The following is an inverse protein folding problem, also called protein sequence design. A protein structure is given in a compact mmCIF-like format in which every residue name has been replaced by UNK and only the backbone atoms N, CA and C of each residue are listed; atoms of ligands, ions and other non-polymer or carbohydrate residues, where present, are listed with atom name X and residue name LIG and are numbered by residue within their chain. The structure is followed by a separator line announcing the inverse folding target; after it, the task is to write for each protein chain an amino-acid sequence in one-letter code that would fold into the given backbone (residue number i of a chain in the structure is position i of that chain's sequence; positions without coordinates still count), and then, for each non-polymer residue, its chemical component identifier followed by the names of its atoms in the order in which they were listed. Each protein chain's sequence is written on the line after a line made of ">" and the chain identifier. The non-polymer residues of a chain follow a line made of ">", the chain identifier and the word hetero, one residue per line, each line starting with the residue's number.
data_IF_971066626243
#
_entry.id   IF_971066626243
#
_cell.length_a   1.000
_cell.length_b   1.000
_cell.length_c   1.000
_cell.angle_alpha   90.00
_cell.angle_beta   90.00
_cell.angle_gamma   90.00
#
_symmetry.space_group_name_H-M   'P 1'
#
loop_
_entity.id
_entity.type
_entity.pdbx_description
1 polymer ?
#
# COMPACT_ATOMS: atom_id res chain seq x y z
N UNK A 1 16.33 -73.32 75.42
CA UNK A 1 15.80 -73.16 74.39
C UNK A 1 15.39 -71.55 74.19
N UNK A 2 15.22 -70.71 75.48
CA UNK A 2 15.02 -69.33 75.21
C UNK A 2 15.41 -67.86 74.72
N UNK A 3 17.02 -68.41 74.63
CA UNK A 3 17.87 -67.76 73.30
C UNK A 3 17.38 -67.66 72.31
N UNK A 4 17.34 -68.92 72.02
CA UNK A 4 17.00 -69.16 69.98
C UNK A 4 15.52 -68.29 69.80
N UNK A 5 14.74 -68.52 70.56
CA UNK A 5 13.13 -67.66 70.78
C UNK A 5 13.78 -66.12 70.54
N UNK A 6 14.04 -65.81 71.57
CA UNK A 6 14.71 -63.96 71.69
C UNK A 6 15.04 -63.51 70.01
N UNK A 7 16.32 -64.68 69.66
CA UNK A 7 17.32 -64.11 68.37
C UNK A 7 16.12 -64.21 67.31
N UNK A 8 15.19 -65.08 67.20
CA UNK A 8 13.98 -65.09 66.07
C UNK A 8 13.17 -64.29 66.08
N UNK A 9 12.60 -63.74 67.63
CA UNK A 9 12.06 -61.85 67.76
C UNK A 9 12.65 -60.76 67.08
N UNK A 10 14.27 -61.01 67.52
CA UNK A 10 14.57 -59.64 66.96
C UNK A 10 14.98 -59.95 65.32
N UNK A 11 15.21 -60.79 64.98
CA UNK A 11 15.08 -60.98 63.28
C UNK A 11 13.64 -60.44 62.67
N UNK A 12 12.23 -60.94 62.97
CA UNK A 12 11.33 -60.21 63.25
C UNK A 12 11.47 -58.84 63.01
N UNK A 13 11.80 -58.66 64.03
CA UNK A 13 11.58 -56.94 64.06
C UNK A 13 12.35 -55.94 63.16
N UNK A 14 13.88 -56.56 63.28
CA UNK A 14 14.69 -55.77 61.97
C UNK A 14 14.10 -56.35 60.61
N UNK A 15 13.29 -57.41 60.11
CA UNK A 15 13.08 -57.49 59.10
C UNK A 15 11.64 -56.35 58.71
N UNK A 16 10.72 -56.40 60.10
CA UNK A 16 9.97 -55.75 59.55
C UNK A 16 10.44 -54.17 59.56
N UNK A 17 11.65 -53.58 60.10
CA UNK A 17 11.84 -52.48 59.87
C UNK A 17 12.70 -52.01 58.77
N UNK A 18 13.60 -53.30 57.87
CA UNK A 18 13.83 -52.99 56.50
C UNK A 18 13.05 -52.94 55.46
N UNK A 19 11.25 -54.03 55.94
CA UNK A 19 10.45 -53.92 54.67
C UNK A 19 10.04 -52.55 54.84
N UNK A 20 9.71 -51.73 55.87
CA UNK A 20 9.42 -50.35 56.08
C UNK A 20 10.22 -49.28 55.08
N UNK A 21 12.27 -49.61 55.48
CA UNK A 21 12.50 -48.91 55.01
C UNK A 21 12.35 -48.83 53.72
N UNK A 22 12.73 -49.74 53.02
CA UNK A 22 12.31 -50.17 51.51
C UNK A 22 11.04 -49.71 50.92
N UNK A 23 10.05 -49.41 51.57
CA UNK A 23 8.79 -48.75 51.02
C UNK A 23 8.89 -47.27 51.33
N UNK A 24 9.53 -46.61 52.23
CA UNK A 24 9.89 -45.64 52.03
C UNK A 24 10.94 -44.69 50.67
N UNK A 25 11.56 -45.65 50.88
CA UNK A 25 13.01 -44.95 49.81
C UNK A 25 11.85 -45.53 48.52
N UNK A 26 11.34 -46.40 48.03
CA UNK A 26 10.42 -46.60 46.70
C UNK A 26 9.94 -45.07 46.47
N UNK A 27 8.80 -44.76 47.84
CA UNK A 27 7.97 -43.91 47.76
C UNK A 27 8.99 -42.42 47.78
N UNK A 28 9.68 -42.17 48.24
CA UNK A 28 11.08 -41.14 48.11
C UNK A 28 11.32 -41.01 46.90
N UNK A 29 11.29 -42.02 46.00
CA UNK A 29 12.15 -42.46 44.94
C UNK A 29 10.99 -41.94 43.62
N UNK A 30 9.80 -42.40 43.80
CA UNK A 30 8.96 -42.03 42.80
C UNK A 30 8.29 -40.34 43.41
N UNK A 31 8.63 -39.89 44.17
CA UNK A 31 8.30 -38.44 44.48
C UNK A 31 9.08 -37.59 43.80
N UNK A 32 10.60 -37.85 44.08
CA UNK A 32 12.29 -37.31 43.14
C UNK A 32 11.64 -37.92 41.45
N UNK A 33 11.11 -38.50 41.05
CA UNK A 33 10.45 -39.12 39.67
C UNK A 33 9.75 -37.98 39.03
N UNK A 34 8.45 -37.69 40.15
CA UNK A 34 7.57 -36.58 39.33
C UNK A 34 8.53 -35.47 39.92
N UNK A 35 8.91 -34.80 40.70
CA UNK A 35 9.52 -33.90 40.99
C UNK A 35 9.89 -32.95 39.70
N UNK A 36 10.84 -34.36 39.40
CA UNK A 36 11.88 -33.89 38.29
C UNK A 36 10.54 -33.84 36.27
N UNK A 37 9.80 -34.29 36.74
CA UNK A 37 8.87 -34.23 35.78
C UNK A 37 8.04 -32.72 35.79
N UNK A 38 7.92 -32.36 36.78
CA UNK A 38 7.14 -31.01 36.92
C UNK A 38 8.19 -30.12 36.64
N UNK A 39 9.21 -30.08 37.53
CA UNK A 39 10.54 -29.16 36.78
C UNK A 39 10.63 -28.96 34.82
N UNK A 40 10.08 -30.18 34.79
CA UNK A 40 10.37 -30.09 33.40
C UNK A 40 9.33 -29.70 32.43
N UNK A 41 8.35 -29.63 33.15
CA UNK A 41 7.33 -29.28 31.93
C UNK A 41 6.97 -27.59 33.08
N UNK A 42 7.09 -27.14 33.70
CA UNK A 42 7.53 -25.90 34.44
C UNK A 42 8.73 -25.16 33.05
N UNK A 43 9.62 -25.42 32.93
CA UNK A 43 10.58 -24.62 31.71
C UNK A 43 10.09 -24.80 30.13
N UNK A 44 9.25 -26.11 29.80
CA UNK A 44 8.86 -26.00 29.07
C UNK A 44 7.61 -24.79 28.57
N UNK A 45 6.48 -24.69 29.75
CA UNK A 45 5.61 -23.50 29.56
C UNK A 45 6.42 -22.64 29.74
N UNK A 46 7.25 -21.96 30.95
CA UNK A 46 7.74 -20.76 30.24
C UNK A 46 8.53 -20.46 29.11
N UNK A 47 9.08 -21.73 28.39
CA UNK A 47 9.74 -21.48 27.11
C UNK A 47 7.99 -21.45 26.28
N UNK A 48 7.28 -21.57 26.38
CA UNK A 48 5.70 -21.34 25.99
C UNK A 48 5.32 -19.84 25.46
N UNK A 49 5.67 -19.33 26.85
CA UNK A 49 5.33 -18.38 27.13
C UNK A 49 5.95 -17.35 26.63
N UNK A 50 6.88 -17.51 26.29
CA UNK A 50 8.16 -16.38 25.71
C UNK A 50 8.04 -16.76 23.96
N UNK A 51 7.02 -17.83 23.58
CA UNK A 51 7.18 -18.07 22.43
C UNK A 51 5.28 -16.81 21.88
N UNK A 52 4.41 -17.43 22.73
CA UNK A 52 3.52 -16.46 22.87
C UNK A 52 3.15 -15.11 22.92
N UNK A 53 4.33 -14.46 23.54
CA UNK A 53 4.87 -12.60 23.95
C UNK A 53 5.37 -12.82 22.51
N UNK A 54 6.23 -13.67 22.27
CA UNK A 54 6.95 -13.38 20.81
C UNK A 54 5.54 -12.88 19.55
N UNK A 55 5.18 -14.26 19.01
CA UNK A 55 3.86 -13.94 18.86
C UNK A 55 2.92 -13.14 18.08
N UNK A 56 2.78 -12.36 19.70
CA UNK A 56 1.50 -11.30 20.11
C UNK A 56 2.48 -10.02 19.40
N UNK A 57 3.85 -9.75 20.25
CA UNK A 57 4.20 -8.31 19.55
C UNK A 57 4.63 -8.64 18.04
N UNK A 58 4.60 -9.70 17.12
CA UNK A 58 4.52 -9.79 15.88
C UNK A 58 3.13 -9.51 15.33
N UNK A 59 2.44 -10.00 15.87
CA UNK A 59 0.98 -9.77 15.09
C UNK A 59 0.48 -8.22 15.28
N UNK A 60 1.03 -7.65 16.52
CA UNK A 60 0.85 -6.22 16.75
C UNK A 60 1.60 -5.33 15.99
N UNK A 61 2.60 -5.69 15.32
CA UNK A 61 3.13 -5.30 14.07
C UNK A 61 2.59 -5.34 13.01
N UNK A 62 2.16 -6.41 12.75
CA UNK A 62 1.53 -6.88 11.59
C UNK A 62 -0.06 -5.65 11.10
N UNK A 63 -0.48 -5.94 12.90
CA UNK A 63 -2.10 -5.15 12.33
C UNK A 63 -1.40 -3.71 12.02
N UNK A 64 -0.19 -3.29 12.95
CA UNK A 64 -0.02 -1.39 12.67
C UNK A 64 0.26 -1.51 11.04
N UNK A 65 1.24 -2.27 10.59
CA UNK A 65 1.25 -2.37 9.06
C UNK A 65 -0.14 -2.35 8.07
N UNK A 66 -0.85 -2.88 8.40
CA UNK A 66 -2.20 -3.51 7.63
C UNK A 66 -3.14 -1.78 7.62
N UNK A 67 -3.10 -1.13 8.84
CA UNK A 67 -3.83 -0.26 9.09
C UNK A 67 -3.22 1.17 8.23
N UNK A 68 -1.72 0.98 8.66
CA UNK A 68 -0.75 2.05 7.73
C UNK A 68 -1.05 1.75 6.10
N UNK A 69 -1.24 0.27 5.40
CA UNK A 69 -1.79 0.35 4.36
C UNK A 69 -3.00 0.57 4.04
N UNK A 70 -3.93 0.22 5.06
CA UNK A 70 -5.54 0.97 4.37
C UNK A 70 -5.42 2.54 4.57
N UNK A 71 -4.46 3.02 5.15
CA UNK A 71 -4.62 4.14 5.07
C UNK A 71 -4.04 5.35 4.21
N UNK A 72 -3.23 4.58 3.60
CA UNK A 72 -2.25 4.84 2.49
C UNK A 72 -3.39 4.60 1.07
N UNK A 73 -4.09 3.37 1.07
CA UNK A 73 -5.12 3.36 -0.26
C UNK A 73 -5.81 3.99 -0.21
N UNK A 74 -6.68 4.39 1.41
CA UNK A 74 -8.02 5.60 1.18
C UNK A 74 -7.63 6.99 0.39
N UNK A 75 -6.26 7.03 1.10
CA UNK A 75 -5.91 8.56 0.26
C UNK A 75 -5.74 8.47 -1.05
N UNK A 76 -4.97 7.30 -1.44
CA UNK A 76 -4.46 7.23 -3.09
C UNK A 76 -6.23 6.78 -3.94
N UNK A 77 -6.85 6.29 -3.27
CA UNK A 77 -8.26 5.77 -3.59
C UNK A 77 -8.85 7.55 -3.85
N UNK A 78 -9.39 8.16 -3.02
CA UNK A 78 -9.82 9.88 -2.99
C UNK A 78 -9.35 10.10 -4.11
N UNK A 79 -7.97 10.83 -4.05
CA UNK A 79 -7.26 11.32 -5.13
C UNK A 79 -7.15 10.74 -6.62
N UNK A 80 -7.42 9.96 -6.53
CA UNK A 80 -7.34 8.95 -8.19
C UNK A 80 -8.88 9.14 -8.59
N UNK A 81 -10.24 9.17 -7.65
CA UNK A 81 -11.89 9.65 -8.00
C UNK A 81 -11.36 11.06 -8.31
N UNK A 82 -10.52 11.81 -7.62
CA UNK A 82 -10.79 13.54 -7.58
C UNK A 82 -9.83 13.69 -8.95
N UNK A 83 -8.65 13.02 -9.43
CA UNK A 83 -8.19 13.39 -10.69
C UNK A 83 -9.42 13.33 -11.71
N UNK A 84 -9.85 11.66 -11.73
CA UNK A 84 -10.86 11.31 -12.82
C UNK A 84 -12.18 12.30 -12.90
N UNK A 85 -12.67 13.06 -11.83
CA UNK A 85 -13.29 13.62 -11.94
C UNK A 85 -13.23 14.73 -12.73
N UNK A 86 -12.15 15.10 -12.40
CA UNK A 86 -11.43 16.90 -13.01
C UNK A 86 -11.62 15.91 -14.60
N UNK A 87 -10.86 15.08 -14.76
CA UNK A 87 -11.22 14.60 -16.37
C UNK A 87 -11.80 14.68 -16.96
N UNK A 88 -13.74 15.08 -16.43
CA UNK A 88 -14.69 14.76 -16.56
C UNK A 88 -15.34 13.37 -16.51
N UNK A 89 -14.66 12.71 -16.09
CA UNK A 89 -15.37 11.02 -15.79
C UNK A 89 -16.19 10.88 -14.47
N UNK A 90 -17.22 10.39 -14.97
CA UNK A 90 -18.00 9.87 -13.75
C UNK A 90 -17.48 9.28 -12.13
N UNK A 91 -16.87 9.41 -11.24
CA UNK A 91 -16.23 8.67 -10.36
C UNK A 91 -17.13 8.30 -9.48
N UNK A 92 -17.74 6.99 -9.28
CA UNK A 92 -18.47 6.27 -8.56
C UNK A 92 -17.73 5.31 -7.77
N UNK A 93 -18.46 4.58 -6.84
CA UNK A 93 -18.46 3.25 -6.01
C UNK A 93 -17.12 2.04 -6.98
N UNK A 94 -17.40 1.95 -8.17
CA UNK A 94 -17.14 1.17 -9.21
C UNK A 94 -15.75 1.49 -9.64
N UNK A 95 -15.65 2.88 -9.44
CA UNK A 95 -14.18 3.97 -9.55
C UNK A 95 -12.83 3.54 -8.49
N UNK A 96 -11.94 2.73 -8.48
CA UNK A 96 -11.39 2.54 -6.97
C UNK A 96 -10.03 1.73 -7.51
N UNK A 97 -8.91 2.31 -6.87
CA UNK A 97 -7.79 1.65 -6.63
C UNK A 97 -7.99 0.22 -5.61
N UNK A 98 -7.85 -0.67 -6.62
CA UNK A 98 -7.70 -2.48 -5.64
C UNK A 98 -6.59 -2.34 -4.99
N UNK A 99 -6.58 -2.60 -3.69
CA UNK A 99 -5.58 -2.41 -2.25
C UNK A 99 -4.75 -4.02 -2.21
N UNK A 100 -5.19 -4.62 -3.28
CA UNK A 100 -4.96 -6.59 -3.26
C UNK A 100 -3.60 -6.64 -4.38
N UNK A 101 -4.62 -5.68 -5.33
CA UNK A 101 -3.89 -5.88 -6.87
C UNK A 101 -2.64 -4.99 -7.21
N UNK A 102 -3.21 -3.95 -6.66
CA UNK A 102 -2.47 -2.31 -7.00
C UNK A 102 -2.78 -1.55 -8.09
N UNK A 103 -4.28 -1.87 -8.68
CA UNK A 103 -4.56 -1.71 -10.29
C UNK A 103 -6.10 -0.61 -9.99
N UNK A 104 -5.89 0.51 -10.73
CA UNK A 104 -6.99 1.26 -10.82
C UNK A 104 -8.07 0.81 -11.80
N UNK A 105 -9.46 0.90 -11.03
CA UNK A 105 -10.39 0.75 -11.78
C UNK A 105 -11.35 1.49 -12.16
N UNK A 106 -12.05 1.52 -13.22
CA UNK A 106 -12.88 2.72 -13.72
C UNK A 106 -14.49 1.77 -14.02
N UNK A 107 -15.39 2.15 -13.67
CA UNK A 107 -16.87 1.33 -14.17
C UNK A 107 -17.03 -0.17 -13.59
N UNK A 108 -16.09 -0.14 -12.96
CA UNK A 108 -16.11 -1.85 -12.23
C UNK A 108 -15.25 -3.07 -13.06
N UNK A 109 -14.21 -1.96 -14.60
CA UNK A 109 -13.55 -2.55 -15.16
C UNK A 109 -12.06 -2.53 -15.39
N UNK A 110 -11.07 -3.21 -14.80
CA UNK A 110 -9.52 -2.78 -14.62
C UNK A 110 -8.93 -2.13 -15.80
N UNK A 111 -8.11 -1.07 -15.56
CA UNK A 111 -6.73 -1.00 -16.63
C UNK A 111 -6.45 -1.82 -17.72
N UNK A 112 -6.78 -3.23 -17.27
CA UNK A 112 -6.29 -4.22 -17.87
C UNK A 112 -7.26 -4.26 -19.56
N UNK A 113 -8.57 -4.21 -19.32
CA UNK A 113 -10.05 -4.52 -19.61
C UNK A 113 -10.64 -3.90 -20.53
N UNK A 114 -10.13 -2.13 -20.41
CA UNK A 114 -10.76 -1.28 -21.34
C UNK A 114 -10.25 -1.25 -22.39
N UNK A 115 -10.93 -0.81 -23.57
CA UNK A 115 -10.21 -0.65 -24.98
C UNK A 115 -10.21 0.56 -25.26
N UNK A 116 -11.16 1.71 -24.55
CA UNK A 116 -10.45 2.91 -24.88
C UNK A 116 -8.81 3.69 -24.26
N UNK A 117 -7.97 4.03 -25.54
CA UNK A 117 -6.95 4.44 -25.29
C UNK A 117 -6.97 5.78 -24.14
N UNK A 118 -7.82 6.77 -24.55
CA UNK A 118 -8.12 7.56 -23.81
C UNK A 118 -8.38 7.71 -22.19
N UNK A 119 -9.81 6.96 -22.22
CA UNK A 119 -9.71 6.50 -20.74
C UNK A 119 -8.61 5.97 -19.84
N UNK A 120 -7.79 5.05 -20.76
CA UNK A 120 -6.74 4.32 -20.06
C UNK A 120 -5.76 5.22 -19.47
N UNK A 121 -5.48 6.35 -20.42
CA UNK A 121 -4.98 7.34 -19.84
C UNK A 121 -4.46 8.25 -18.80
N UNK A 122 -6.41 7.98 -18.95
CA UNK A 122 -6.78 8.67 -17.59
C UNK A 122 -6.48 8.66 -16.28
N UNK A 123 -6.89 7.03 -16.49
CA UNK A 123 -6.83 6.34 -15.43
C UNK A 123 -5.68 5.88 -15.24
N UNK A 124 -4.34 5.60 -16.16
CA UNK A 124 -2.69 5.74 -15.50
C UNK A 124 -2.65 6.91 -15.05
N UNK A 125 -2.92 8.22 -15.72
CA UNK A 125 -2.31 9.79 -15.34
C UNK A 125 -2.89 9.77 -13.80
N UNK A 126 -4.03 9.47 -13.61
CA UNK A 126 -4.97 9.94 -12.47
C UNK A 126 -4.17 9.16 -11.16
N UNK A 127 -3.83 7.78 -11.59
CA UNK A 127 -3.41 7.30 -10.38
C UNK A 127 -2.05 7.17 -10.33
N UNK A 128 -1.31 7.95 -11.16
CA UNK A 128 0.21 8.18 -10.78
C UNK A 128 0.43 10.16 -10.17
N UNK A 129 -0.52 10.24 -10.77
CA UNK A 129 -0.71 12.02 -9.90
C UNK A 129 -1.06 11.73 -8.32
N UNK A 130 -1.87 10.58 -7.83
CA UNK A 130 -2.55 10.48 -7.02
C UNK A 130 -1.27 9.95 -5.79
N UNK A 131 -0.44 9.38 -6.62
CA UNK A 131 1.17 8.53 -5.59
C UNK A 131 1.27 10.03 -5.55
N UNK A 132 1.74 10.29 -6.31
CA UNK A 132 3.14 12.29 -6.55
C UNK A 132 2.03 12.98 -5.56
N UNK A 133 1.09 13.31 -5.21
CA UNK A 133 0.06 14.10 -4.43
C UNK A 133 0.56 13.81 -3.25
N UNK A 134 0.34 12.27 -2.99
CA UNK A 134 0.79 11.61 -1.68
C UNK A 134 2.06 11.59 -0.60
N UNK A 135 3.15 12.58 -1.53
CA UNK A 135 4.16 12.72 -1.04
C UNK A 135 4.23 13.42 0.32
N UNK A 136 3.19 14.58 -0.36
CA UNK A 136 2.47 15.70 0.80
C UNK A 136 2.50 14.78 2.28
N UNK A 137 1.87 14.01 2.04
CA UNK A 137 0.92 13.25 3.48
C UNK A 137 2.14 12.37 4.04
N UNK A 138 3.12 12.27 3.56
CA UNK A 138 4.10 10.94 3.71
C UNK A 138 4.08 9.72 3.47
N UNK A 139 2.97 9.76 2.77
CA UNK A 139 2.93 8.35 1.85
C UNK A 139 4.09 7.82 1.34
N UNK A 140 4.29 8.69 0.02
CA UNK A 140 5.75 8.39 -0.32
C UNK A 140 7.26 9.04 -0.51
N UNK A 141 7.71 8.65 0.69
CA UNK A 141 8.58 9.18 1.13
C UNK A 141 9.70 8.72 0.45
N UNK A 142 9.38 7.58 -0.06
CA UNK A 142 10.68 6.60 -1.27
C UNK A 142 10.35 6.95 -2.56
N UNK A 143 9.13 7.89 -3.00
CA UNK A 143 9.50 8.54 -4.56
C UNK A 143 10.44 9.37 -4.65
N UNK A 144 10.89 9.56 -5.80
CA UNK A 144 12.38 10.11 -6.05
C UNK A 144 11.92 11.84 -6.53
N UNK A 145 10.34 11.84 -6.53
CA UNK A 145 9.70 13.13 -6.55
C UNK A 145 10.02 13.46 -8.38
N UNK A 146 10.26 12.60 -9.17
CA UNK A 146 10.39 12.64 -10.84
C UNK A 146 9.36 11.55 -11.42
N UNK A 147 8.60 12.28 -12.71
CA UNK A 147 7.61 11.64 -13.30
C UNK A 147 8.34 12.38 -15.17
N UNK A 148 8.30 10.98 -15.31
CA UNK A 148 8.88 10.68 -17.14
C UNK A 148 7.60 10.34 -17.42
N UNK A 149 6.94 11.44 -18.72
CA UNK A 149 6.21 10.73 -19.78
C UNK A 149 6.82 10.80 -21.18
N UNK A 150 6.68 9.61 -21.56
CA UNK A 150 7.01 9.04 -22.74
C UNK A 150 5.78 8.97 -24.08
N UNK A 151 5.73 10.17 -24.78
CA UNK A 151 4.68 10.01 -25.79
C UNK A 151 3.19 10.53 -25.51
N UNK A 152 3.07 11.42 -24.35
CA UNK A 152 1.77 11.46 -24.13
C UNK A 152 0.82 11.90 -24.90
N UNK A 153 0.79 12.60 -26.08
CA UNK A 153 0.08 13.09 -27.21
C UNK A 153 -0.40 12.03 -28.09
N UNK A 154 0.33 10.67 -27.63
CA UNK A 154 -0.13 9.70 -28.86
C UNK A 154 -1.82 9.02 -28.70
N UNK A 155 -2.59 9.29 -27.59
CA UNK A 155 -3.90 9.20 -26.85
C UNK A 155 -4.53 10.47 -27.01
N UNK A 156 -3.42 11.69 -26.72
CA UNK A 156 -4.58 12.65 -26.21
C UNK A 156 -4.61 14.26 -27.48
N UNK A 157 -5.14 13.85 -28.50
CA UNK A 157 -5.14 14.07 -30.46
C UNK A 157 -5.41 13.53 -31.25
N UNK A 158 -6.35 13.56 -32.02
CA UNK A 158 -6.80 14.69 -33.01
C UNK A 158 -8.19 14.90 -33.53
N UNK A 159 -9.57 15.89 -33.68
CA UNK A 159 -9.76 16.18 -34.93
C UNK A 159 -10.61 17.22 -34.53
N UNK A 160 -10.04 18.24 -34.93
CA UNK A 160 -10.47 19.53 -35.31
C UNK A 160 -11.53 18.85 -36.75
N UNK A 161 -12.80 19.25 -36.36
CA UNK A 161 -14.03 19.09 -37.47
C UNK A 161 -13.63 19.27 -38.54
N UNK A 162 -12.68 19.66 -39.00
CA UNK A 162 -12.12 20.32 -40.40
C UNK A 162 -11.24 19.52 -41.37
N UNK A 163 -11.08 18.16 -40.68
CA UNK A 163 -10.00 17.59 -41.75
C UNK A 163 -10.74 16.32 -41.46
N UNK A 164 -12.04 15.62 -41.66
CA UNK A 164 -12.42 14.70 -42.39
C UNK A 164 -12.71 14.83 -43.89
N UNK A 165 -11.36 14.07 -44.71
CA UNK A 165 -12.06 13.54 -45.74
C UNK A 165 -12.93 12.52 -45.93
N UNK A 166 -13.71 13.11 -47.26
CA UNK A 166 -15.19 12.64 -47.34
C UNK A 166 -15.49 10.94 -47.91
N UNK A 167 -14.29 10.40 -47.93
CA UNK A 167 -14.11 9.60 -48.47
C UNK A 167 -13.48 8.26 -47.64
N UNK A 168 -13.98 7.45 -46.78
CA UNK A 168 -13.61 6.24 -45.95
C UNK A 168 -14.58 5.98 -44.65
N UNK A 169 -15.63 6.06 -44.53
CA UNK A 169 -16.74 5.65 -43.60
C UNK A 169 -16.79 4.18 -43.61
N UNK A 170 -15.50 3.39 -43.11
CA UNK A 170 -15.48 2.10 -42.55
C UNK A 170 -16.38 2.07 -41.49
N UNK A 171 -17.43 1.28 -41.44
CA UNK A 171 -18.25 1.27 -40.63
C UNK A 171 -18.05 0.29 -39.32
N UNK A 172 -17.47 1.05 -38.16
CA UNK A 172 -16.87 -0.11 -37.12
C UNK A 172 -18.30 0.99 -36.60
N UNK A 173 -19.05 -0.02 -35.73
CA UNK A 173 -20.07 0.40 -34.50
C UNK A 173 -19.16 0.75 -33.44
N UNK A 174 -18.51 1.92 -33.03
CA UNK A 174 -17.88 2.34 -32.02
C UNK A 174 -18.85 2.86 -31.50
N UNK A 175 -19.11 3.55 -30.42
CA UNK A 175 -19.88 4.76 -29.87
C UNK A 175 -19.20 5.93 -29.92
N UNK A 176 -19.50 6.79 -30.92
CA UNK A 176 -18.75 8.10 -30.96
C UNK A 176 -18.34 8.92 -29.41
N UNK A 177 -18.86 8.47 -28.13
CA UNK A 177 -18.23 8.62 -27.39
C UNK A 177 -16.89 8.54 -26.64
N UNK A 178 -16.08 7.08 -27.84
CA UNK A 178 -14.65 6.81 -27.19
C UNK A 178 -13.70 7.24 -27.95
N UNK A 179 -13.75 8.28 -28.90
CA UNK A 179 -12.49 8.90 -30.11
C UNK A 179 -12.62 10.13 -29.61
N UNK A 180 -13.15 10.95 -29.00
CA UNK A 180 -13.11 12.82 -28.94
C UNK A 180 -12.61 12.57 -27.64
N UNK A 181 -11.38 12.72 -27.07
CA UNK A 181 -11.04 13.07 -26.04
C UNK A 181 -11.13 15.00 -26.08
N UNK A 182 -12.28 15.04 -25.83
CA UNK A 182 -12.20 16.83 -25.39
C UNK A 182 -11.48 18.05 -25.21
N UNK A 183 -11.35 18.73 -25.87
CA UNK A 183 -10.11 19.77 -25.61
C UNK A 183 -9.93 20.46 -24.26
N UNK A 184 -11.38 20.36 -23.44
CA UNK A 184 -11.06 20.40 -21.93
C UNK A 184 -10.85 19.22 -20.99
N UNK A 185 -10.39 17.87 -21.57
CA UNK A 185 -9.55 17.35 -20.71
C UNK A 185 -8.07 17.30 -20.78
N UNK A 186 -8.08 17.39 -22.07
CA UNK A 186 -6.63 18.00 -22.35
C UNK A 186 -6.02 18.76 -21.43
N UNK A 187 -6.52 19.88 -21.18
CA UNK A 187 -6.31 21.52 -20.77
C UNK A 187 -6.39 20.76 -19.13
N UNK A 188 -7.24 19.85 -18.74
CA UNK A 188 -7.33 19.45 -16.86
C UNK A 188 -6.25 18.40 -16.89
N UNK A 189 -5.82 17.69 -17.91
CA UNK A 189 -4.29 17.38 -17.73
C UNK A 189 -3.45 17.97 -17.61
N UNK A 190 -3.37 18.54 -18.54
CA UNK A 190 -2.01 19.62 -18.78
C UNK A 190 -2.20 20.69 -17.18
N UNK A 191 -2.93 21.03 -16.88
CA UNK A 191 -2.90 21.75 -15.27
C UNK A 191 -2.66 20.79 -13.92
N UNK A 192 -3.15 19.47 -13.82
CA UNK A 192 -3.09 18.77 -13.06
C UNK A 192 -0.98 18.18 -12.86
N UNK A 193 -0.61 18.13 -14.15
CA UNK A 193 1.21 18.16 -14.27
C UNK A 193 1.35 19.25 -13.89
N UNK A 194 1.17 20.70 -14.51
CA UNK A 194 1.54 22.30 -13.82
C UNK A 194 1.53 22.11 -12.40
N UNK A 195 0.15 21.56 -11.87
CA UNK A 195 0.44 22.03 -9.75
C UNK A 195 1.29 20.71 -9.54
N UNK A 196 1.43 19.58 -9.93
CA UNK A 196 2.57 18.55 -9.31
C UNK A 196 3.53 19.14 -9.78
N UNK A 197 3.88 19.73 -11.08
CA UNK A 197 4.86 20.22 -11.82
C UNK A 197 5.94 21.27 -9.95
N UNK A 198 5.12 21.80 -9.18
CA UNK A 198 5.48 22.78 -8.35
C UNK A 198 6.47 22.12 -7.10
N UNK A 199 6.13 20.85 -6.95
CA UNK A 199 6.88 19.99 -5.79
C UNK A 199 7.47 19.07 -6.40
N UNK A 200 7.16 18.38 -7.72
CA UNK A 200 8.05 17.34 -8.38
C UNK A 200 8.84 17.53 -9.92
N UNK A 201 9.35 17.19 -10.54
CA UNK A 201 10.09 17.30 -11.29
C UNK A 201 9.36 16.46 -12.93
N UNK A 202 8.90 17.03 -13.30
CA UNK A 202 7.97 15.85 -14.69
C UNK A 202 8.62 16.45 -15.96
N UNK A 203 8.91 15.49 -16.39
CA UNK A 203 9.74 15.40 -18.08
C UNK A 203 8.83 14.61 -18.80
N UNK A 204 8.28 15.86 -20.14
CA UNK A 204 6.84 15.29 -20.97
C UNK A 204 8.11 15.05 -22.28
N UNK A 205 8.13 14.20 -23.03
CA UNK A 205 9.16 14.04 -24.20
C UNK A 205 7.91 13.53 -25.29
N UNK A 206 7.85 14.55 -26.25
CA UNK A 206 6.33 14.67 -26.98
C UNK A 206 6.72 14.55 -28.27
N UNK A 207 6.49 13.64 -29.73
CA UNK A 207 6.79 13.91 -30.78
C UNK A 207 5.50 14.43 -32.09
N UNK A 208 4.68 14.72 -31.30
CA UNK A 208 3.36 14.85 -31.99
C UNK A 208 3.74 16.30 -32.85
N UNK A 209 2.75 16.73 -33.86
CA UNK A 209 3.04 17.52 -34.81
C UNK A 209 2.36 18.77 -34.59
N UNK A 210 1.48 18.79 -33.72
CA UNK A 210 1.09 19.92 -33.00
C UNK A 210 1.72 20.97 -32.21
N UNK A 211 2.84 20.55 -32.15
CA UNK A 211 3.67 21.41 -31.14
C UNK A 211 3.32 22.50 -30.75
N UNK A 212 2.83 23.58 -32.01
CA UNK A 212 2.03 24.88 -31.35
C UNK A 212 1.36 25.42 -30.02
N UNK A 213 0.57 24.33 -29.89
CA UNK A 213 -0.16 24.45 -28.95
C UNK A 213 -0.33 23.88 -27.71
N UNK A 214 0.71 22.67 -27.73
CA UNK A 214 2.02 22.50 -26.47
C UNK A 214 2.64 23.27 -26.26
N UNK A 215 3.55 24.29 -27.20
CA UNK A 215 4.26 25.15 -26.96
C UNK A 215 3.42 26.22 -26.36
N UNK A 216 2.29 26.94 -26.83
CA UNK A 216 1.50 27.44 -25.85
C UNK A 216 1.33 27.76 -24.77
N UNK A 217 0.97 26.34 -24.59
CA UNK A 217 0.06 26.00 -22.73
C UNK A 217 1.84 25.89 -22.44
N UNK A 218 2.82 25.62 -22.66
CA UNK A 218 3.95 25.45 -22.14
C UNK A 218 4.39 27.29 -21.94
N UNK A 219 4.35 27.76 -22.94
CA UNK A 219 4.80 28.84 -22.57
C UNK A 219 3.73 29.64 -21.33
N UNK A 220 2.29 29.42 -21.28
CA UNK A 220 1.63 29.80 -20.28
C UNK A 220 2.39 29.10 -18.92
N UNK A 221 2.36 28.50 -19.42
CA UNK A 221 3.50 26.76 -18.01
C UNK A 221 4.13 27.62 -17.29
N UNK A 222 5.49 28.25 -17.82
CA UNK A 222 6.12 28.94 -17.53
C UNK A 222 6.24 30.87 -16.74
N UNK A 223 4.64 31.12 -17.67
CA UNK A 223 4.75 32.37 -16.90
C UNK A 223 3.90 31.98 -15.27
N UNK A 224 3.25 31.12 -15.71
CA UNK A 224 2.50 30.56 -14.41
C UNK A 224 3.16 30.39 -13.38
N UNK A 225 4.36 29.44 -13.51
CA UNK A 225 5.24 29.42 -12.63
C UNK A 225 6.03 30.12 -12.02
N UNK A 226 6.46 31.21 -13.00
CA UNK A 226 7.00 32.30 -12.61
C UNK A 226 6.34 33.03 -11.72
N UNK A 227 5.15 33.13 -12.27
CA UNK A 227 4.14 34.05 -11.04
C UNK A 227 4.00 33.82 -9.63
N UNK A 228 3.92 32.12 -9.29
CA UNK A 228 3.69 31.23 -8.50
C UNK A 228 4.80 31.48 -7.72
N UNK A 229 6.06 31.11 -8.15
CA UNK A 229 7.66 31.36 -7.83
C UNK A 229 7.60 32.79 -7.04
N UNK A 230 7.29 33.96 -8.11
CA UNK A 230 7.30 35.40 -7.45
C UNK A 230 6.29 35.81 -6.43
N UNK A 231 5.21 34.84 -5.95
CA UNK A 231 3.83 35.06 -4.89
C UNK A 231 4.95 34.48 -3.86
N UNK A 232 5.34 33.46 -3.72
CA UNK A 232 6.02 32.46 -3.04
C UNK A 232 7.17 33.35 -2.04
N UNK A 233 7.80 34.16 -2.98
CA UNK A 233 9.12 34.91 -2.45
C UNK A 233 8.81 36.19 -2.26
N UNK A 234 7.60 37.33 -2.51
CA UNK A 234 6.87 37.84 -2.05
C UNK A 234 6.38 37.67 -0.60
N UNK A 235 6.01 36.67 -0.50
CA UNK A 235 5.11 35.87 0.89
C UNK A 235 5.97 35.49 1.61
N UNK A 236 7.73 35.38 1.41
CA UNK A 236 8.55 34.94 2.15
C UNK A 236 9.36 36.35 2.80
N UNK A 237 9.55 37.19 2.09
CA UNK A 237 10.18 38.39 2.20
C UNK A 237 9.27 39.17 3.43
N UNK A 238 7.47 39.07 3.06
CA UNK A 238 6.70 39.79 3.90
C UNK A 238 6.85 38.92 5.59
N UNK A 239 6.87 37.74 5.48
CA UNK A 239 7.34 37.26 7.07
C UNK A 239 8.14 37.09 7.71
N UNK A 240 9.49 38.01 6.85
CA UNK A 240 10.78 38.17 7.34
C UNK A 240 10.90 39.44 7.95
N UNK A 241 9.62 40.54 7.47
CA UNK A 241 9.78 41.91 8.02
C UNK A 241 9.07 42.24 9.33
N UNK A 242 8.46 41.10 10.02
CA UNK A 242 7.57 41.15 11.18
C UNK A 242 8.29 40.83 12.75
#
# INVERSE_FOLDING_TARGET
>A
MGAIVSFLSQIDSINSIVNKLTREHEIVKECLRIHRKIVEKEKLISELEGKVKGLEEALEKLNVSEDYKKQVFTHLDEHYKEYMRRFKYDADNETYIDSEKYIPYYSGSSVYDHESGGLLQCMQLSYLAAILSSEKEGYASGHPGVLMLDSLSKYLGTLKSDELPKEEVVQIEVSEKDLIIDPEVYEEIYKMLIELSTDHQIIIVDNSKDTAETLRILEEMDTLSLKTIKNKVDNMLESKII
#
